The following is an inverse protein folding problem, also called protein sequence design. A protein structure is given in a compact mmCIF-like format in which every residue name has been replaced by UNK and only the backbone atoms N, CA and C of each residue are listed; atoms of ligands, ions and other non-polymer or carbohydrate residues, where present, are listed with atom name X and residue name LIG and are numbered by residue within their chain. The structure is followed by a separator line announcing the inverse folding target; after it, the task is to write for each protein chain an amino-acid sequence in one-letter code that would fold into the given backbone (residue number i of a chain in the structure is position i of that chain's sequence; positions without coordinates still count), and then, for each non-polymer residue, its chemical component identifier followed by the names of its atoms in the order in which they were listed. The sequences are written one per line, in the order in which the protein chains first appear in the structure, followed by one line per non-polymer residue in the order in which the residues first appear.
data_IF_860149430940
#
_entry.id   IF_860149430940
#
_cell.length_a   1.000
_cell.length_b   1.000
_cell.length_c   1.000
_cell.angle_alpha   90.00
_cell.angle_beta   90.00
_cell.angle_gamma   90.00
#
_symmetry.space_group_name_H-M   'P 1'
#
loop_
_entity.id
_entity.type
_entity.pdbx_description
1 polymer ?
#
# COMPACT_ATOMS: atom_id res chain seq x y z
N UNK A 1 -40.85 42.28 -28.17
CA UNK A 1 -40.81 42.33 -29.77
C UNK A 1 -39.61 42.50 -30.15
N UNK A 2 -38.29 41.35 -30.85
CA UNK A 2 -38.89 40.11 -31.09
C UNK A 2 -37.35 39.18 -30.95
N UNK A 3 -37.62 38.01 -30.69
CA UNK A 3 -37.08 36.65 -31.53
C UNK A 3 -35.96 36.52 -32.04
N UNK A 4 -34.75 35.33 -31.76
CA UNK A 4 -34.86 34.18 -31.52
C UNK A 4 -34.03 33.66 -32.62
N UNK A 5 -33.07 32.53 -32.25
CA UNK A 5 -32.64 31.13 -33.53
C UNK A 5 -31.48 31.43 -33.91
N UNK A 6 -30.24 30.53 -33.41
CA UNK A 6 -29.53 29.40 -34.33
C UNK A 6 -28.75 29.57 -35.33
N UNK A 7 -28.07 28.70 -35.86
CA UNK A 7 -27.49 27.70 -36.18
C UNK A 7 -25.68 27.48 -35.91
N UNK A 8 -25.87 26.21 -36.04
CA UNK A 8 -24.85 25.38 -36.81
C UNK A 8 -23.99 25.65 -38.16
N UNK A 9 -22.50 25.84 -38.07
CA UNK A 9 -22.06 24.57 -39.35
C UNK A 9 -21.25 24.30 -38.91
N UNK A 10 -21.14 22.76 -39.02
CA UNK A 10 -20.00 21.59 -39.01
C UNK A 10 -19.64 21.67 -40.53
N UNK A 11 -18.33 21.52 -40.17
CA UNK A 11 -17.54 21.13 -42.01
C UNK A 11 -16.79 20.22 -41.51
N UNK A 12 -16.68 18.48 -41.81
CA UNK A 12 -16.53 17.60 -42.79
C UNK A 12 -15.23 18.18 -43.45
N UNK A 13 -14.34 17.35 -43.75
CA UNK A 13 -13.76 16.25 -43.77
C UNK A 13 -12.05 15.92 -43.49
N UNK A 14 -11.21 14.80 -43.49
CA UNK A 14 -11.65 12.98 -44.00
C UNK A 14 -10.61 12.13 -43.39
N UNK A 15 -10.96 11.39 -43.52
CA UNK A 15 -10.25 9.75 -43.63
C UNK A 15 -8.56 10.26 -43.83
N UNK A 16 -7.52 8.64 -43.92
CA UNK A 16 -7.33 7.69 -43.45
C UNK A 16 -5.92 7.26 -42.71
N UNK A 17 -5.96 6.09 -42.04
CA UNK A 17 -5.02 4.88 -42.09
C UNK A 17 -4.67 4.16 -41.28
N UNK A 18 -4.63 3.10 -41.28
CA UNK A 18 -4.01 2.22 -40.40
C UNK A 18 -2.72 1.87 -40.28
N UNK A 19 -2.02 1.62 -39.34
CA UNK A 19 -0.81 1.02 -39.45
C UNK A 19 -0.42 0.88 -38.13
N UNK A 20 -0.06 -1.06 -38.31
CA UNK A 20 -0.16 -1.87 -36.62
C UNK A 20 1.45 -1.93 -36.74
N UNK A 21 1.78 -1.40 -35.82
CA UNK A 21 3.13 -1.16 -34.96
C UNK A 21 3.43 -2.60 -34.00
N UNK A 22 3.46 -3.72 -33.70
CA UNK A 22 4.23 -4.35 -33.13
C UNK A 22 5.68 -4.41 -32.49
N UNK A 23 5.65 -4.02 -31.45
CA UNK A 23 7.34 -3.05 -30.30
C UNK A 23 6.98 -4.79 -29.68
N UNK A 24 7.34 -5.59 -29.72
CA UNK A 24 8.05 -6.41 -28.93
C UNK A 24 9.44 -5.55 -28.21
N UNK A 25 9.23 -5.46 -27.28
CA UNK A 25 10.58 -5.13 -26.15
C UNK A 25 10.83 -5.84 -25.01
N UNK A 26 12.03 -6.21 -24.93
CA UNK A 26 12.36 -7.50 -24.38
C UNK A 26 12.41 -7.45 -22.56
N UNK A 27 12.05 -8.14 -22.21
CA UNK A 27 12.25 -8.07 -19.98
C UNK A 27 13.52 -7.85 -19.99
N UNK A 28 13.19 -6.44 -18.85
CA UNK A 28 14.31 -6.12 -18.57
C UNK A 28 15.38 -7.26 -17.16
N UNK A 29 16.01 -7.89 -17.18
CA UNK A 29 16.47 -8.97 -16.19
C UNK A 29 16.56 -7.54 -15.17
N UNK A 30 16.21 -7.66 -14.04
CA UNK A 30 16.30 -6.96 -12.84
C UNK A 30 17.62 -7.73 -12.44
N UNK A 31 18.65 -6.54 -12.29
CA UNK A 31 19.98 -6.81 -11.61
C UNK A 31 19.65 -6.69 -10.29
N UNK A 32 20.04 -7.87 -9.30
CA UNK A 32 19.14 -7.76 -7.85
C UNK A 32 21.16 -6.60 -7.36
N UNK A 33 20.75 -6.14 -6.63
CA UNK A 33 22.51 -5.00 -6.51
C UNK A 33 22.69 -5.89 -5.22
N UNK A 34 23.45 -6.32 -4.65
CA UNK A 34 23.86 -7.31 -3.44
C UNK A 34 24.59 -6.08 -2.63
N UNK A 35 24.31 -5.09 -1.86
CA UNK A 35 25.32 -4.07 -1.30
C UNK A 35 25.72 -4.93 -0.27
N UNK A 36 27.35 -5.32 -0.74
CA UNK A 36 28.30 -5.69 0.00
C UNK A 36 29.09 -4.42 0.86
N UNK A 37 28.86 -4.65 2.17
CA UNK A 37 30.08 -3.71 3.26
C UNK A 37 31.42 -4.44 3.43
N UNK A 38 32.07 -3.94 2.32
CA UNK A 38 33.89 -4.25 2.71
C UNK A 38 34.20 -4.05 3.79
N UNK A 39 34.58 -4.74 4.65
CA UNK A 39 35.54 -4.84 5.98
C UNK A 39 37.03 -5.04 5.64
N UNK A 40 37.99 -4.25 5.85
CA UNK A 40 39.29 -4.72 5.36
C UNK A 40 39.91 -5.48 6.70
N UNK A 41 40.41 -6.50 5.74
CA UNK A 41 41.32 -7.21 6.82
C UNK A 41 42.66 -7.78 6.04
N UNK A 42 43.65 -7.11 6.64
CA UNK A 42 44.81 -7.38 5.85
C UNK A 42 45.44 -9.15 5.43
N UNK A 43 46.42 -8.72 4.39
CA UNK A 43 47.03 -10.11 4.15
C UNK A 43 47.57 -11.19 5.28
N UNK A 44 47.28 -12.50 3.97
CA UNK A 44 48.70 -13.35 3.61
C UNK A 44 48.43 -14.74 4.02
N UNK A 45 48.33 -15.67 3.08
CA UNK A 45 49.02 -17.03 2.87
C UNK A 45 48.27 -18.62 2.80
N UNK A 46 48.80 -18.63 1.56
CA UNK A 46 48.99 -19.94 1.22
C UNK A 46 47.81 -20.92 1.00
N UNK A 47 47.82 -21.62 -0.38
CA UNK A 47 47.14 -22.45 -0.79
C UNK A 47 47.01 -24.22 0.01
N UNK A 48 46.41 -24.54 0.46
CA UNK A 48 46.61 -26.40 -0.29
C UNK A 48 45.46 -26.82 -0.58
N UNK A 49 45.17 -27.41 -1.80
CA UNK A 49 43.79 -28.12 -2.34
C UNK A 49 43.37 -29.34 -1.65
N UNK A 50 42.32 -29.37 -0.87
CA UNK A 50 41.28 -29.89 0.01
C UNK A 50 39.99 -30.14 -0.91
N UNK A 51 39.50 -31.05 -0.70
CA UNK A 51 38.16 -31.63 -1.57
C UNK A 51 36.94 -30.23 -0.76
N UNK A 52 36.31 -29.32 -1.91
CA UNK A 52 34.73 -29.34 -1.25
C UNK A 52 34.02 -30.52 -1.57
N UNK A 53 33.90 -31.05 -0.69
CA UNK A 53 32.50 -31.42 -0.43
C UNK A 53 31.41 -30.42 -0.41
N UNK A 54 30.47 -30.28 -1.17
CA UNK A 54 29.34 -29.57 -1.36
C UNK A 54 28.39 -29.82 -0.26
N UNK A 55 28.78 -29.24 1.12
CA UNK A 55 27.66 -28.89 1.58
C UNK A 55 26.69 -28.09 1.25
N UNK A 56 25.60 -28.19 0.45
CA UNK A 56 24.30 -27.39 0.19
C UNK A 56 23.58 -27.45 1.67
N UNK A 57 24.43 -26.61 2.33
CA UNK A 57 23.49 -26.26 3.82
C UNK A 57 22.18 -25.26 3.33
N UNK A 58 21.60 -26.18 2.82
CA UNK A 58 20.66 -25.47 3.05
C UNK A 58 20.00 -24.41 3.62
N UNK A 59 20.26 -23.07 3.58
CA UNK A 59 19.82 -22.04 4.28
C UNK A 59 17.77 -22.31 4.37
N UNK A 60 17.59 -22.47 5.53
CA UNK A 60 15.99 -22.40 5.27
C UNK A 60 14.96 -21.47 5.06
N UNK A 61 15.10 -20.78 3.63
CA UNK A 61 14.25 -19.98 3.10
C UNK A 61 12.81 -19.93 3.53
N UNK A 62 12.74 -21.08 4.65
CA UNK A 62 10.93 -21.30 4.87
C UNK A 62 10.65 -20.43 5.98
N UNK A 63 11.62 -19.23 6.11
CA UNK A 63 10.63 -17.95 7.05
C UNK A 63 10.15 -16.73 6.94
N UNK A 64 10.48 -16.38 5.79
CA UNK A 64 9.89 -15.28 5.38
C UNK A 64 8.43 -15.11 4.88
N UNK A 65 8.23 -15.31 3.89
CA UNK A 65 7.14 -15.70 2.83
C UNK A 65 5.90 -16.67 3.25
N UNK A 66 4.95 -16.82 4.10
CA UNK A 66 4.07 -17.53 4.58
C UNK A 66 2.78 -17.43 3.08
N UNK A 67 2.25 -18.23 2.97
CA UNK A 67 0.68 -18.49 2.06
C UNK A 67 -0.24 -17.03 2.23
N UNK A 68 -0.33 -16.36 1.41
CA UNK A 68 -1.69 -15.33 1.30
C UNK A 68 -2.61 -15.47 2.71
N UNK A 69 -3.55 -16.17 2.30
CA UNK A 69 -4.34 -16.82 3.33
C UNK A 69 -3.76 -17.29 5.05
N UNK A 70 -2.58 -17.46 5.39
CA UNK A 70 -2.04 -17.37 6.21
C UNK A 70 -2.06 -16.13 7.04
N UNK A 71 -1.27 -15.19 6.22
CA UNK A 71 -1.64 -13.44 6.97
C UNK A 71 -2.50 -12.78 6.66
N UNK A 72 -3.88 -13.67 5.84
CA UNK A 72 -4.68 -12.55 6.13
C UNK A 72 -6.26 -13.22 7.68
N UNK A 73 -5.83 -14.57 7.89
CA UNK A 73 -6.22 -14.95 8.85
C UNK A 73 -5.37 -14.61 10.32
N UNK A 74 -4.39 -13.95 10.59
CA UNK A 74 -3.75 -13.88 11.72
C UNK A 74 -4.29 -12.17 11.27
N UNK A 75 -4.41 -11.49 10.28
CA UNK A 75 -4.55 -9.70 9.98
C UNK A 75 -5.66 -9.74 10.39
N UNK A 76 -7.01 -10.39 10.85
CA UNK A 76 -8.24 -11.04 10.51
C UNK A 76 -8.84 -10.65 11.94
N UNK A 77 -7.57 -11.39 12.74
CA UNK A 77 -7.60 -11.66 14.37
C UNK A 77 -8.31 -10.12 14.97
N UNK A 78 -8.74 -10.32 15.80
CA UNK A 78 -9.22 -9.30 16.81
C UNK A 78 -8.61 -8.70 17.41
N UNK A 79 -8.30 -6.92 17.28
CA UNK A 79 -6.98 -6.17 17.58
C UNK A 79 -6.98 -5.87 19.00
N UNK A 80 -6.19 -6.44 20.35
CA UNK A 80 -6.57 -6.34 21.61
C UNK A 80 -6.99 -4.68 21.62
N UNK A 81 -7.93 -4.41 23.36
CA UNK A 81 -8.24 -3.43 23.39
C UNK A 81 -7.43 -2.54 23.67
N UNK A 82 -6.18 -3.19 24.74
CA UNK A 82 -4.69 -1.92 24.50
C UNK A 82 -4.67 -1.07 23.27
N UNK A 83 -4.69 -1.73 22.52
CA UNK A 83 -4.69 -0.50 21.39
C UNK A 83 -5.17 0.12 20.83
N UNK A 84 -6.95 -0.09 21.15
CA UNK A 84 -7.57 0.42 20.32
C UNK A 84 -7.93 1.98 21.56
N UNK A 85 -8.27 3.33 20.94
CA UNK A 85 -8.12 4.29 21.13
C UNK A 85 -9.41 4.64 20.78
N UNK A 86 -10.27 5.28 21.70
CA UNK A 86 -11.64 6.23 21.38
C UNK A 86 -11.70 8.17 21.16
N UNK A 87 -12.34 8.30 20.29
CA UNK A 87 -12.01 9.59 20.15
C UNK A 87 -13.77 10.04 19.81
N UNK A 88 -14.38 11.09 20.56
CA UNK A 88 -15.50 12.04 20.07
C UNK A 88 -15.27 13.00 19.19
N UNK A 89 -16.10 12.55 18.27
CA UNK A 89 -16.34 13.80 17.50
C UNK A 89 -17.87 13.08 16.98
N UNK A 90 -18.24 14.46 17.25
CA UNK A 90 -20.01 15.05 16.91
C UNK A 90 -21.29 14.18 18.19
N UNK A 91 -20.19 13.94 19.18
CA UNK A 91 -21.07 13.81 20.34
C UNK A 91 -21.35 11.75 19.81
N UNK A 92 -20.74 11.40 18.95
CA UNK A 92 -20.29 9.81 18.76
C UNK A 92 -18.55 9.42 19.47
N UNK A 93 -18.90 8.07 19.94
CA UNK A 93 -17.59 7.53 20.33
C UNK A 93 -17.34 6.76 19.19
N UNK A 94 -16.22 6.99 18.48
CA UNK A 94 -15.48 6.15 17.48
C UNK A 94 -14.30 5.49 18.08
N UNK A 95 -13.87 4.30 18.43
CA UNK A 95 -13.05 3.27 18.63
C UNK A 95 -12.32 3.07 17.00
N UNK A 96 -10.83 3.14 17.30
CA UNK A 96 -9.97 3.53 16.30
C UNK A 96 -8.72 2.59 16.67
N UNK A 97 -7.68 2.02 15.82
CA UNK A 97 -6.58 1.81 16.28
C UNK A 97 -5.75 2.96 15.40
N UNK A 98 -4.44 3.16 16.28
CA UNK A 98 -3.61 4.37 15.87
C UNK A 98 -3.02 3.97 14.91
N UNK A 99 -2.50 4.52 13.47
CA UNK A 99 -1.86 4.42 12.50
C UNK A 99 -0.94 3.64 12.61
N UNK A 100 0.09 4.30 13.37
CA UNK A 100 1.45 3.22 13.80
C UNK A 100 1.66 2.05 14.60
N UNK A 101 0.19 1.34 15.21
CA UNK A 101 -0.10 0.24 15.57
C UNK A 101 0.10 -0.74 14.30
N UNK A 102 -1.10 0.15 13.77
CA UNK A 102 -1.32 -0.73 12.40
C UNK A 102 -0.20 -1.23 11.68
N UNK A 103 0.65 -0.03 11.54
CA UNK A 103 2.02 -0.28 10.92
C UNK A 103 2.94 -1.51 11.45
N UNK A 104 2.98 -1.59 12.58
CA UNK A 104 3.78 -2.41 13.92
C UNK A 104 2.88 -4.15 13.41
N UNK A 105 1.80 -4.13 13.85
CA UNK A 105 1.05 -5.02 12.84
C UNK A 105 1.23 -6.10 11.51
N UNK A 106 1.27 -5.01 10.63
CA UNK A 106 1.49 -5.75 8.89
C UNK A 106 2.78 -5.70 9.16
N UNK A 107 3.74 -5.08 9.69
CA UNK A 107 5.18 -5.48 9.74
C UNK A 107 5.55 -6.56 10.86
N UNK A 108 4.84 -7.35 11.31
CA UNK A 108 4.30 -8.73 12.36
C UNK A 108 4.17 -9.60 11.55
N UNK A 109 3.23 -9.31 10.54
CA UNK A 109 2.38 -10.74 9.94
C UNK A 109 2.52 -10.72 8.68
N UNK A 110 3.10 -9.76 8.10
CA UNK A 110 3.42 -9.17 6.55
C UNK A 110 4.67 -8.69 6.64
N UNK A 111 5.69 -9.00 6.48
CA UNK A 111 6.90 -8.30 6.50
C UNK A 111 7.18 -7.34 5.32
N UNK A 112 6.82 -8.01 4.10
CA UNK A 112 6.98 -7.48 2.93
C UNK A 112 5.87 -6.37 2.42
N UNK A 113 5.06 -6.28 3.10
CA UNK A 113 4.10 -5.92 2.84
C UNK A 113 4.79 -4.00 2.20
N UNK A 114 3.59 -3.53 1.25
CA UNK A 114 3.70 -2.32 0.56
C UNK A 114 2.70 -1.57 0.80
N UNK A 115 3.15 -0.42 0.79
CA UNK A 115 1.94 0.82 0.88
C UNK A 115 2.53 2.18 -0.14
N UNK A 116 1.17 2.38 -0.79
CA UNK A 116 1.77 3.24 -1.70
C UNK A 116 0.45 4.36 -1.90
N UNK A 117 0.36 6.01 -1.96
CA UNK A 117 -0.27 6.93 -1.94
C UNK A 117 -0.49 6.67 -3.66
N UNK A 118 -1.83 6.58 -3.67
CA UNK A 118 -2.02 6.52 -5.09
C UNK A 118 -2.90 7.89 -5.95
N UNK A 119 -3.46 8.61 -5.22
CA UNK A 119 -3.51 10.34 -5.59
C UNK A 119 -3.86 10.65 -4.62
N UNK A 120 -3.73 12.25 -4.62
CA UNK A 120 -4.08 13.24 -3.44
C UNK A 120 -5.00 14.23 -4.31
N UNK A 121 -5.86 14.79 -3.77
CA UNK A 121 -7.30 15.28 -4.26
C UNK A 121 -7.63 16.67 -3.32
N UNK A 122 -7.26 18.02 -3.57
CA UNK A 122 -7.75 18.75 -3.14
C UNK A 122 -9.20 19.20 -3.39
N UNK A 123 -10.41 19.85 -2.43
CA UNK A 123 -11.42 20.04 -3.00
C UNK A 123 -11.57 21.29 -3.75
N UNK A 124 -12.46 21.70 -4.83
CA UNK A 124 -12.56 22.83 -5.48
C UNK A 124 -12.49 24.26 -4.63
N UNK A 125 -13.28 23.91 -3.68
CA UNK A 125 -12.60 25.03 -2.62
C UNK A 125 -11.68 24.80 -1.63
N UNK A 126 -11.19 24.23 -1.87
CA UNK A 126 -9.73 23.99 -1.27
C UNK A 126 -9.69 23.82 0.30
N UNK A 127 -10.95 23.70 0.95
CA UNK A 127 -11.50 23.15 2.52
C UNK A 127 -10.84 21.87 2.75
N UNK A 128 -10.61 20.99 1.54
CA UNK A 128 -10.23 19.40 2.53
C UNK A 128 -9.08 18.91 1.29
N UNK A 129 -9.04 17.69 1.81
CA UNK A 129 -7.56 17.18 0.86
C UNK A 129 -8.17 15.27 1.13
N UNK A 130 -8.20 14.82 -0.08
CA UNK A 130 -8.23 13.18 0.13
C UNK A 130 -7.07 12.64 -0.56
N UNK A 131 -6.72 11.53 0.11
CA UNK A 131 -6.04 10.73 -0.21
C UNK A 131 -6.39 9.50 -0.72
N UNK A 132 -6.25 8.97 -1.45
CA UNK A 132 -6.22 7.54 -1.93
C UNK A 132 -4.84 6.79 -1.71
N UNK A 133 -5.32 5.62 -0.92
CA UNK A 133 -4.02 5.19 -0.58
C UNK A 133 -3.99 3.53 -0.76
N UNK A 134 -3.13 2.75 -1.73
CA UNK A 134 -2.98 0.93 -1.57
C UNK A 134 -2.08 0.41 -0.59
N UNK A 135 -2.56 -0.75 -0.04
CA UNK A 135 -1.95 -1.36 0.54
C UNK A 135 -1.92 -2.84 -0.44
N UNK A 136 -0.38 -3.23 -0.47
CA UNK A 136 -0.85 -4.60 -1.03
C UNK A 136 -0.23 -5.92 0.13
N UNK A 137 0.10 -6.95 -0.35
CA UNK A 137 0.19 -7.90 0.52
C UNK A 137 0.79 -9.23 -0.80
N UNK A 138 2.21 -9.33 0.05
CA UNK A 138 2.82 -10.22 -0.79
C UNK A 138 2.64 -11.88 -0.33
N UNK A 139 1.88 -13.01 -0.49
CA UNK A 139 2.01 -14.37 0.23
C UNK A 139 3.54 -14.91 -1.19
N UNK A 140 3.38 -16.64 -0.81
CA UNK A 140 4.28 -17.21 -1.69
C UNK A 140 3.67 -17.17 -3.10
N UNK A 141 2.18 -17.50 -2.48
CA UNK A 141 0.89 -18.26 -3.98
C UNK A 141 0.33 -16.71 -4.95
N UNK A 142 0.23 -16.03 -3.87
CA UNK A 142 -0.74 -14.78 -4.48
C UNK A 142 -0.10 -13.43 -3.97
N UNK A 143 -0.41 -12.39 -5.03
CA UNK A 143 -0.33 -10.88 -4.11
C UNK A 143 -1.52 -10.05 -4.18
N UNK A 144 -2.02 -9.28 -3.00
CA UNK A 144 -3.48 -8.85 -3.19
C UNK A 144 -3.27 -7.39 -2.57
N UNK A 145 -4.11 -6.83 -3.31
CA UNK A 145 -4.14 -5.39 -2.74
C UNK A 145 -5.66 -4.98 -2.79
N UNK A 146 -5.95 -3.80 -1.51
CA UNK A 146 -6.37 -3.12 -1.46
C UNK A 146 -6.45 -1.55 -1.08
N UNK A 147 -7.48 -1.08 -1.73
CA UNK A 147 -7.84 0.44 -1.62
C UNK A 147 -8.70 1.24 -0.43
N UNK A 148 -8.28 2.17 -0.21
CA UNK A 148 -9.17 2.53 0.58
C UNK A 148 -8.83 4.50 0.68
N UNK A 149 -9.94 5.20 0.88
CA UNK A 149 -9.72 6.68 1.07
C UNK A 149 -9.60 7.35 2.17
N UNK A 150 -8.65 8.67 2.79
CA UNK A 150 -9.40 9.07 3.88
C UNK A 150 -9.19 10.94 3.58
N UNK A 151 -10.12 12.02 4.07
CA UNK A 151 -10.58 12.91 3.91
C UNK A 151 -10.19 13.77 5.29
N UNK A 152 -9.44 15.01 4.94
CA UNK A 152 -9.39 15.64 6.08
C UNK A 152 -9.62 17.48 5.20
N UNK A 153 -9.89 18.10 6.60
CA UNK A 153 -9.98 19.29 6.21
C UNK A 153 -9.05 19.87 6.47
N UNK A 154 -8.31 20.89 5.64
CA UNK A 154 -7.13 21.45 5.51
C UNK A 154 -7.19 22.77 7.01
N UNK A 155 -8.54 23.21 7.27
CA UNK A 155 -8.36 24.33 8.39
C UNK A 155 -7.94 23.22 9.89
N UNK A 156 -8.63 21.78 9.86
CA UNK A 156 -8.17 21.12 11.13
C UNK A 156 -6.75 20.70 11.57
N UNK A 157 -6.11 21.63 12.08
CA UNK A 157 -4.82 21.54 12.69
C UNK A 157 -3.78 20.99 13.93
N UNK A 158 -5.69 19.98 14.42
CA UNK A 158 -4.94 19.40 15.27
C UNK A 158 -4.01 18.29 15.75
N UNK A 159 -3.70 17.65 14.09
CA UNK A 159 -3.08 16.65 14.29
C UNK A 159 -2.40 16.53 12.98
N UNK A 160 -1.24 17.20 12.43
CA UNK A 160 -0.01 17.52 11.48
C UNK A 160 -0.52 18.20 10.62
N UNK A 161 -0.24 17.72 9.24
CA UNK A 161 -0.60 18.54 7.65
C UNK A 161 -1.64 17.14 7.56
N UNK A 162 -2.82 18.17 6.62
CA UNK A 162 -4.30 17.47 6.58
C UNK A 162 -3.50 16.26 4.98
N UNK A 163 -2.89 16.16 4.87
CA UNK A 163 -2.67 15.40 3.93
C UNK A 163 -2.16 14.21 4.63
N UNK A 164 -1.07 13.95 5.60
CA UNK A 164 -0.78 12.99 6.78
C UNK A 164 -1.86 12.29 7.29
N UNK A 165 -2.49 13.70 7.63
CA UNK A 165 -4.03 12.78 8.32
C UNK A 165 -5.03 12.25 7.30
N UNK A 166 -4.96 12.67 6.25
CA UNK A 166 -5.71 11.91 5.38
C UNK A 166 -5.53 10.45 4.70
N UNK A 167 -3.88 10.58 4.46
CA UNK A 167 -3.06 9.23 4.48
C UNK A 167 -3.08 8.51 5.35
N UNK A 168 -3.08 8.98 7.04
CA UNK A 168 -3.45 7.62 7.89
C UNK A 168 -4.60 7.28 8.27
N UNK A 169 -5.96 8.16 7.55
CA UNK A 169 -7.04 7.78 7.55
C UNK A 169 -7.65 6.41 6.67
N UNK A 170 -6.97 6.97 5.37
CA UNK A 170 -6.77 6.20 4.00
C UNK A 170 -6.13 4.49 4.14
N UNK A 171 -5.01 4.84 5.15
CA UNK A 171 -4.12 3.59 5.58
C UNK A 171 -5.14 2.46 6.17
N UNK A 172 -5.53 2.87 7.55
CA UNK A 172 -6.14 2.26 7.96
C UNK A 172 -7.24 1.39 7.50
N UNK A 173 -7.87 2.07 6.87
CA UNK A 173 -9.36 1.71 6.23
C UNK A 173 -8.74 0.71 4.99
N UNK A 174 -8.00 0.80 4.36
CA UNK A 174 -7.15 -0.17 3.43
C UNK A 174 -6.64 -1.37 4.30
N UNK A 175 -6.04 -1.19 5.44
CA UNK A 175 -5.86 -2.55 6.23
C UNK A 175 -7.18 -3.48 6.89
N UNK A 176 -8.07 -2.90 6.84
CA UNK A 176 -9.42 -3.04 7.17
C UNK A 176 -10.49 -3.52 5.93
N UNK A 177 -10.42 -3.44 5.14
CA UNK A 177 -10.10 -4.09 3.86
C UNK A 177 -9.43 -5.81 3.93
N UNK A 178 -8.48 -5.78 4.25
CA UNK A 178 -7.60 -6.96 4.55
C UNK A 178 -7.87 -7.71 5.90
N UNK A 179 -8.80 -7.11 6.12
CA UNK A 179 -9.42 -7.76 7.79
C UNK A 179 -8.62 -7.16 8.86
N UNK A 180 -7.86 -6.10 8.98
CA UNK A 180 -7.37 -5.78 10.13
C UNK A 180 -7.95 -4.39 10.54
N UNK A 181 -8.38 -5.09 12.06
CA UNK A 181 -9.25 -3.89 13.27
C UNK A 181 -10.62 -4.29 12.02
N UNK A 182 -10.89 -4.87 11.52
CA UNK A 182 -12.22 -5.05 10.67
C UNK A 182 -13.36 -4.85 11.78
N UNK A 183 -13.26 -5.80 12.75
CA UNK A 183 -14.45 -6.03 13.93
C UNK A 183 -14.53 -4.62 14.74
N UNK A 184 -14.20 -3.51 14.17
CA UNK A 184 -14.33 -2.23 14.93
C UNK A 184 -15.46 -1.25 14.30
N UNK A 185 -15.96 -2.35 13.04
CA UNK A 185 -17.01 -1.50 11.88
C UNK A 185 -18.67 -2.25 12.13
N UNK A 186 -18.01 -3.45 13.37
CA UNK A 186 -18.80 -3.99 13.38
C UNK A 186 -19.54 -3.43 14.36
N UNK A 187 -20.74 -3.21 14.55
CA UNK A 187 -20.91 -2.20 15.87
C UNK A 187 -22.06 -3.94 16.66
N UNK A 188 -20.91 -4.24 17.81
CA UNK A 188 -21.52 -5.28 18.71
C UNK A 188 -23.04 -5.38 18.21
N UNK A 189 -23.04 -6.43 17.48
CA UNK A 189 -24.71 -7.06 16.85
C UNK A 189 -25.53 -7.49 18.16
N UNK A 190 -25.91 -6.93 19.09
CA UNK A 190 -26.25 -7.42 20.68
C UNK A 190 -27.68 -7.29 20.09
#
# INVERSE_FOLDING_TARGET
MASLKSLLRLRSSASSSSSSSSSLLRPASIIFCSRSYSTKVSAKGKIPDAVIEEDESEIPTSGICRPLSEILKELSRKVPDSFIKVRSEDGFNIKYVPWHIVNRIMNLHAPEWSGEVRSITYSADGKSVSVVYRVTLYGTDAEIYRESSGTASVNDTSFGDPVQKAEAMAFRRACARLGLGLHLYHEDMI
#
